data_IF_619303031430
#
_entry.id   IF_619303031430
#
_cell.length_a   1.000
_cell.length_b   1.000
_cell.length_c   1.000
_cell.angle_alpha   90.00
_cell.angle_beta   90.00
_cell.angle_gamma   90.00
#
_symmetry.space_group_name_H-M   'P 1'
#
loop_
_entity.id
_entity.type
_entity.pdbx_description
1 polymer ?
#
# COMPACT_ATOMS: atom_id res chain seq x y z
N UNK A 1 -14.91 6.18 -3.83
CA UNK A 1 -14.22 7.48 -4.91
C UNK A 1 -13.04 6.35 -5.25
N UNK A 2 -12.38 7.26 -5.89
CA UNK A 2 -10.82 6.49 -6.16
C UNK A 2 -9.87 7.57 -6.48
N UNK A 3 -8.65 7.08 -5.96
CA UNK A 3 -8.02 8.21 -5.27
C UNK A 3 -6.50 7.46 -6.23
N UNK A 4 -5.91 8.43 -6.48
CA UNK A 4 -4.44 7.14 -7.34
C UNK A 4 -3.11 8.14 -6.37
N UNK A 5 -2.30 7.08 -6.30
CA UNK A 5 -0.90 7.59 -6.19
C UNK A 5 0.26 6.87 -5.96
N UNK A 6 1.23 7.08 -4.79
CA UNK A 6 2.46 6.25 -5.08
C UNK A 6 2.60 5.83 -3.52
N UNK A 7 3.85 4.60 -3.75
CA UNK A 7 4.34 4.15 -2.61
C UNK A 7 5.30 4.69 -2.53
N UNK A 8 5.59 5.56 -1.77
CA UNK A 8 6.78 6.57 -1.30
C UNK A 8 6.40 8.11 -2.34
N UNK A 9 7.52 8.67 -2.00
CA UNK A 9 7.37 10.21 -3.20
C UNK A 9 9.38 10.47 -2.87
N UNK A 10 9.81 10.52 -1.76
CA UNK A 10 11.44 10.88 -1.49
C UNK A 10 12.26 10.03 -2.37
N UNK A 11 12.23 10.25 -3.68
CA UNK A 11 13.30 9.62 -4.84
C UNK A 11 13.82 10.76 -5.02
N UNK A 12 15.42 10.71 -5.19
CA UNK A 12 16.05 11.22 -6.09
C UNK A 12 16.13 11.32 -7.23
N UNK A 13 15.76 9.83 -7.91
CA UNK A 13 15.90 9.77 -9.18
C UNK A 13 14.61 10.20 -9.94
N UNK A 14 13.84 10.48 -8.78
CA UNK A 14 12.35 11.29 -9.52
C UNK A 14 12.42 12.81 -9.80
N UNK A 15 13.82 13.16 -9.65
CA UNK A 15 14.64 14.51 -10.18
C UNK A 15 14.96 14.76 -11.32
N UNK A 16 13.71 15.55 -12.36
CA UNK A 16 13.93 15.63 -13.86
C UNK A 16 12.66 14.88 -14.53
N UNK A 17 12.49 13.85 -14.16
CA UNK A 17 11.05 12.65 -14.38
C UNK A 17 10.00 13.12 -13.93
N UNK A 18 9.87 13.89 -12.52
CA UNK A 18 8.41 13.94 -11.69
C UNK A 18 9.12 15.54 -11.12
N UNK A 19 9.80 15.20 -10.61
CA UNK A 19 10.14 16.45 -9.67
C UNK A 19 11.02 17.35 -10.95
N UNK A 20 10.54 18.78 -10.80
CA UNK A 20 11.38 19.73 -11.30
C UNK A 20 12.80 19.81 -10.76
N UNK A 21 13.84 19.98 -12.25
CA UNK A 21 15.72 19.82 -11.81
C UNK A 21 15.44 20.93 -9.90
N UNK A 22 16.44 20.57 -9.68
CA UNK A 22 16.92 21.40 -8.50
C UNK A 22 15.83 21.13 -7.19
N UNK A 23 14.76 20.33 -7.20
CA UNK A 23 13.73 20.54 -5.90
C UNK A 23 14.62 19.43 -4.80
N UNK A 24 14.84 20.20 -4.24
CA UNK A 24 15.31 19.24 -2.51
C UNK A 24 14.79 18.37 -1.83
N UNK A 25 15.22 17.61 -1.32
CA UNK A 25 14.87 16.71 -0.28
C UNK A 25 13.51 16.72 0.30
N UNK A 26 13.57 17.84 0.65
CA UNK A 26 13.07 18.36 1.74
C UNK A 26 11.48 19.46 1.48
N UNK A 27 11.68 19.54 0.02
CA UNK A 27 10.56 20.44 -0.50
C UNK A 27 9.49 19.43 -1.13
N UNK A 28 9.59 17.90 -1.80
CA UNK A 28 9.37 16.86 -2.05
C UNK A 28 8.04 16.11 -2.18
N UNK A 29 7.65 16.53 -0.84
CA UNK A 29 6.21 16.19 -0.06
C UNK A 29 5.00 17.16 -0.49
N UNK A 30 6.08 18.70 -0.68
CA UNK A 30 4.94 19.88 -0.64
C UNK A 30 4.39 19.79 -2.27
N UNK A 31 5.64 19.34 -3.33
CA UNK A 31 5.81 18.96 -4.86
C UNK A 31 4.28 17.84 -4.76
N UNK A 32 4.77 16.71 -4.02
CA UNK A 32 3.96 15.58 -4.94
C UNK A 32 2.22 15.87 -4.17
N UNK A 33 2.12 16.94 -3.01
CA UNK A 33 0.56 16.95 -3.16
C UNK A 33 0.01 18.11 -3.45
N UNK A 34 0.54 18.51 -4.56
CA UNK A 34 0.19 19.42 -5.66
C UNK A 34 -0.39 18.24 -7.15
N UNK A 35 0.01 16.93 -7.31
CA UNK A 35 0.07 16.10 -8.23
C UNK A 35 -0.72 15.51 -7.57
N UNK A 36 -0.65 14.57 -6.61
CA UNK A 36 -1.65 13.51 -6.07
C UNK A 36 -2.22 14.27 -4.58
N UNK A 37 -2.96 13.36 -4.37
CA UNK A 37 -4.27 13.23 -2.67
C UNK A 37 -3.75 12.03 -2.14
N UNK A 38 -3.13 11.06 -2.70
CA UNK A 38 -2.70 9.60 -1.67
C UNK A 38 -1.29 10.05 -1.82
N UNK A 39 -0.84 9.04 -0.61
CA UNK A 39 0.78 8.68 -0.61
C UNK A 39 0.27 7.44 0.27
N UNK A 40 1.21 6.16 0.17
CA UNK A 40 1.70 4.89 0.71
C UNK A 40 3.08 5.43 1.34
N UNK A 41 3.37 5.48 2.68
CA UNK A 41 4.73 5.71 3.30
C UNK A 41 5.06 4.42 3.67
N UNK A 42 6.10 3.62 2.95
CA UNK A 42 6.52 2.58 3.20
C UNK A 42 8.19 2.41 4.05
N UNK A 43 8.79 3.50 4.59
CA UNK A 43 9.55 4.16 4.90
C UNK A 43 9.30 3.25 6.82
N UNK A 44 8.43 2.78 7.36
CA UNK A 44 7.34 2.74 8.55
C UNK A 44 7.68 1.72 8.74
N UNK A 45 7.63 0.39 7.16
CA UNK A 45 8.37 -0.58 7.44
C UNK A 45 9.40 -1.34 8.18
N UNK A 46 10.91 -0.16 7.96
CA UNK A 46 11.80 -0.12 8.18
C UNK A 46 12.40 0.45 9.61
N UNK A 47 11.31 1.37 10.06
CA UNK A 47 11.45 2.35 10.97
C UNK A 47 10.08 2.44 11.81
N UNK A 48 10.02 2.26 12.71
CA UNK A 48 9.00 2.33 13.67
C UNK A 48 8.69 4.30 13.70
N UNK A 49 7.16 4.67 13.20
CA UNK A 49 7.22 5.95 12.84
C UNK A 49 6.89 6.62 13.99
N UNK A 50 7.29 8.28 13.83
CA UNK A 50 7.30 8.77 15.24
C UNK A 50 6.39 10.26 14.88
N UNK A 51 5.65 10.63 16.37
CA UNK A 51 4.56 11.61 15.99
C UNK A 51 4.87 12.69 14.99
N UNK A 52 6.33 13.52 15.56
CA UNK A 52 6.70 13.99 15.40
C UNK A 52 6.80 14.34 13.56
N UNK A 53 7.03 12.99 13.46
CA UNK A 53 7.15 13.03 11.56
C UNK A 53 5.48 13.16 11.06
N UNK A 54 4.22 12.34 12.05
CA UNK A 54 3.34 12.37 11.35
C UNK A 54 2.81 13.72 11.51
N UNK A 55 2.83 14.75 12.46
CA UNK A 55 2.79 16.06 12.34
C UNK A 55 3.35 16.57 11.10
N UNK A 56 4.91 16.96 10.67
CA UNK A 56 4.84 17.36 9.57
C UNK A 56 4.33 17.36 8.58
N UNK A 57 4.35 15.47 8.65
CA UNK A 57 3.91 14.93 6.98
C UNK A 57 2.15 16.08 7.45
N UNK A 58 1.33 16.22 8.23
CA UNK A 58 0.56 16.44 7.95
C UNK A 58 0.39 17.95 7.78
N UNK A 59 1.02 18.72 8.41
CA UNK A 59 1.16 20.27 8.18
C UNK A 59 2.00 20.70 6.83
N UNK A 60 2.42 19.80 6.18
CA UNK A 60 2.95 20.04 4.82
C UNK A 60 2.38 19.47 3.63
N UNK A 61 0.67 19.21 3.83
CA UNK A 61 0.27 18.55 3.07
C UNK A 61 -1.60 19.35 3.45
N UNK A 62 -1.83 19.54 1.66
CA UNK A 62 -3.55 19.93 2.17
C UNK A 62 -4.63 19.31 3.05
N UNK A 63 -5.65 19.95 2.91
CA UNK A 63 -6.74 19.61 3.75
C UNK A 63 -7.28 17.97 2.89
N UNK A 64 -8.00 17.11 3.09
CA UNK A 64 -7.91 16.06 2.37
C UNK A 64 -7.06 14.90 1.60
N UNK A 65 -5.51 15.13 2.01
CA UNK A 65 -4.75 14.47 1.43
C UNK A 65 -4.62 12.94 2.25
N UNK A 66 -4.63 11.88 1.65
CA UNK A 66 -4.58 10.45 2.21
C UNK A 66 -3.26 10.04 2.50
N UNK A 67 -2.70 9.35 3.84
CA UNK A 67 -1.81 8.90 3.57
C UNK A 67 -2.06 7.27 4.02
N UNK A 68 -1.48 6.07 3.29
CA UNK A 68 -1.75 4.44 3.63
C UNK A 68 -0.62 4.22 4.50
N UNK A 69 -0.34 4.14 5.29
CA UNK A 69 1.17 3.52 6.22
C UNK A 69 1.45 2.12 6.35
N UNK A 70 2.83 1.63 6.02
CA UNK A 70 2.79 0.38 5.78
C UNK A 70 2.99 -0.27 7.28
N UNK A 71 2.68 -1.32 7.85
CA UNK A 71 2.90 -1.44 9.41
C UNK A 71 4.48 -1.98 9.54
N UNK A 72 4.79 -1.75 10.81
CA UNK A 72 6.45 -1.95 10.95
C UNK A 72 7.09 -3.66 10.53
N UNK A 73 7.83 -3.77 10.75
CA UNK A 73 7.92 -5.18 9.99
C UNK A 73 7.84 -6.18 11.30
N UNK A 74 8.19 -5.39 12.78
CA UNK A 74 7.97 -6.41 13.77
C UNK A 74 6.60 -6.56 13.81
N UNK A 75 5.77 -6.36 13.09
CA UNK A 75 3.81 -6.47 12.66
C UNK A 75 4.16 -7.75 12.16
N UNK A 76 4.87 -7.79 11.32
CA UNK A 76 4.21 -8.89 9.68
C UNK A 76 5.41 -9.98 9.65
N UNK A 77 6.53 -9.52 9.69
CA UNK A 77 7.90 -10.70 9.35
C UNK A 77 8.60 -10.90 10.52
N UNK A 78 8.86 -9.59 11.67
CA UNK A 78 9.36 -10.35 12.72
C UNK A 78 8.91 -9.91 14.25
N UNK A 79 7.35 -11.06 13.37
CA UNK A 79 7.07 -11.14 14.98
C UNK A 79 7.03 -11.36 16.24
N UNK A 80 7.04 -11.40 17.55
CA UNK A 80 7.70 -11.87 18.24
C UNK A 80 6.47 -13.05 18.90
N UNK A 81 7.10 -14.07 19.57
CA UNK A 81 6.36 -15.13 20.03
C UNK A 81 5.69 -14.83 21.77
N UNK A 82 6.13 -13.72 22.39
CA UNK A 82 5.56 -13.06 23.12
C UNK A 82 4.48 -12.37 22.82
N UNK A 83 3.16 -12.74 23.20
CA UNK A 83 1.81 -11.94 22.95
C UNK A 83 1.48 -10.49 23.63
N UNK A 84 2.35 -10.08 24.89
CA UNK A 84 2.83 -8.86 25.70
C UNK A 84 3.79 -7.69 24.57
N UNK A 85 4.55 -8.84 23.88
CA UNK A 85 5.42 -7.45 23.11
C UNK A 85 4.84 -7.29 21.59
N UNK A 86 4.27 -8.13 20.78
CA UNK A 86 2.88 -8.16 20.20
C UNK A 86 2.20 -6.88 20.92
N UNK A 87 1.44 -6.98 21.81
CA UNK A 87 0.30 -5.90 21.48
C UNK A 87 1.45 -4.65 22.04
N UNK A 88 2.22 -4.47 22.77
CA UNK A 88 3.13 -2.95 23.12
C UNK A 88 3.84 -2.68 22.05
N UNK A 89 3.94 -3.48 20.84
CA UNK A 89 4.74 -3.52 19.45
C UNK A 89 3.23 -2.32 18.72
N UNK A 90 2.02 -3.06 18.86
CA UNK A 90 1.15 -2.28 18.08
C UNK A 90 0.56 -1.09 19.11
N UNK A 91 0.86 -0.80 20.23
CA UNK A 91 -0.05 0.53 21.07
C UNK A 91 1.36 1.29 20.55
N UNK A 92 2.40 0.96 20.55
CA UNK A 92 3.76 2.18 20.60
C UNK A 92 3.51 2.51 18.76
N UNK A 93 2.92 1.74 17.98
CA UNK A 93 2.77 1.72 16.32
C UNK A 93 1.66 2.90 16.73
N UNK A 94 0.49 2.79 17.29
CA UNK A 94 -1.00 3.16 17.24
C UNK A 94 -0.52 4.70 17.52
N UNK A 95 0.05 4.53 19.04
CA UNK A 95 0.95 6.02 19.59
C UNK A 95 1.36 7.24 18.20
N UNK A 96 2.52 6.27 17.80
CA UNK A 96 2.91 6.90 16.90
C UNK A 96 2.65 7.68 15.81
N UNK A 97 1.25 6.88 15.25
CA UNK A 97 0.67 7.37 13.83
C UNK A 97 -0.81 7.98 14.32
N UNK A 98 -1.28 8.26 15.53
CA UNK A 98 -2.69 9.16 16.17
C UNK A 98 -2.29 10.54 15.67
N UNK A 99 -1.12 11.46 15.49
CA UNK A 99 -1.64 12.22 14.85
C UNK A 99 -2.10 12.74 13.36
N UNK A 100 -1.56 11.88 12.72
CA UNK A 100 -2.19 11.06 11.42
C UNK A 100 -3.66 10.86 11.03
N UNK A 101 -4.10 10.61 12.09
CA UNK A 101 -5.32 10.16 12.73
C UNK A 101 -6.22 11.19 12.88
N UNK A 102 -5.75 11.96 14.19
CA UNK A 102 -6.93 13.02 14.47
C UNK A 102 -6.99 13.77 13.41
N UNK A 103 -5.80 14.36 12.65
CA UNK A 103 -6.00 15.14 11.02
C UNK A 103 -6.58 14.75 10.47
N UNK A 104 -7.41 13.39 10.30
CA UNK A 104 -8.26 12.68 9.26
C UNK A 104 -7.68 12.61 8.29
N UNK A 105 -6.15 12.48 8.09
CA UNK A 105 -5.37 12.41 6.70
C UNK A 105 -4.66 10.40 6.96
N UNK A 106 -5.41 9.93 7.65
CA UNK A 106 -5.05 8.12 7.89
C UNK A 106 -5.99 7.56 6.97
N UNK A 107 -5.48 6.82 5.65
CA UNK A 107 -6.07 6.18 4.74
C UNK A 107 -6.73 4.84 5.53
N UNK A 108 -5.72 4.05 5.48
CA UNK A 108 -5.26 2.75 6.14
C UNK A 108 -3.85 2.46 6.53
N UNK A 109 -4.49 1.46 7.37
CA UNK A 109 -2.90 0.70 7.86
C UNK A 109 -2.83 -0.77 6.80
N UNK A 110 -1.60 -0.66 6.25
CA UNK A 110 -1.27 -1.53 4.95
C UNK A 110 -0.27 -2.54 5.70
N UNK A 111 -0.68 -4.02 5.90
CA UNK A 111 -0.11 -5.08 7.38
C UNK A 111 0.21 -6.30 5.82
N UNK A 112 1.53 -5.92 5.38
CA UNK A 112 1.29 -6.72 3.88
C UNK A 112 2.50 -8.01 4.54
N UNK A 113 2.17 -9.67 4.43
CA UNK A 113 2.64 -10.25 5.02
C UNK A 113 3.86 -10.92 4.06
N UNK A 114 5.23 -11.82 4.48
CA UNK A 114 5.92 -12.47 3.49
C UNK A 114 5.41 -13.44 2.78
N UNK A 115 6.18 -13.96 1.65
CA UNK A 115 6.01 -15.15 0.75
C UNK A 115 5.40 -16.46 1.69
N UNK A 116 6.86 -16.93 2.87
CA UNK A 116 6.32 -17.35 3.68
C UNK A 116 5.12 -17.99 4.64
N UNK A 117 4.42 -16.67 4.83
CA UNK A 117 3.43 -16.36 5.72
C UNK A 117 2.14 -17.07 5.17
N UNK A 118 1.73 -18.66 4.87
CA UNK A 118 1.02 -19.33 4.72
C UNK A 118 -0.32 -19.76 5.08
N UNK A 119 -1.44 -20.14 4.34
CA UNK A 119 -2.75 -20.31 5.51
C UNK A 119 -2.54 -21.44 6.51
N UNK A 120 -2.37 -21.29 7.66
CA UNK A 120 -2.75 -21.96 8.88
C UNK A 120 -3.59 -21.79 9.93
N UNK A 121 -4.16 -22.72 10.94
CA UNK A 121 -4.98 -22.15 11.66
C UNK A 121 -4.07 -20.74 12.56
N UNK A 122 -2.86 -20.89 13.20
CA UNK A 122 -2.22 -19.93 13.66
C UNK A 122 -2.67 -18.56 12.83
N UNK A 123 -2.12 -18.84 11.70
CA UNK A 123 -2.03 -17.41 11.07
C UNK A 123 -3.36 -16.98 10.44
N UNK A 124 -4.33 -17.88 10.20
CA UNK A 124 -5.88 -16.92 10.11
C UNK A 124 -6.05 -16.04 11.41
N UNK A 125 -5.87 -17.53 12.83
CA UNK A 125 -5.63 -16.24 14.33
C UNK A 125 -5.24 -14.96 14.16
N UNK A 126 -3.97 -15.20 13.80
CA UNK A 126 -3.54 -13.59 13.63
C UNK A 126 -3.84 -12.45 12.89
N UNK A 127 -4.40 -13.16 11.71
CA UNK A 127 -4.89 -11.91 10.43
C UNK A 127 -6.20 -11.63 11.54
N UNK A 128 -6.94 -12.52 11.91
CA UNK A 128 -8.02 -12.19 12.50
C UNK A 128 -8.12 -11.08 13.89
N UNK A 129 -7.11 -11.29 14.91
CA UNK A 129 -6.69 -10.47 15.68
C UNK A 129 -6.31 -9.24 15.35
N UNK A 130 -5.80 -9.10 14.19
CA UNK A 130 -5.38 -7.70 13.59
C UNK A 130 -6.59 -6.40 14.01
N UNK A 131 -7.57 -6.84 14.31
CA UNK A 131 -8.88 -5.96 14.30
C UNK A 131 -9.07 -5.46 15.63
N UNK A 132 -8.94 -6.43 16.43
CA UNK A 132 -8.01 -5.77 18.12
C UNK A 132 -7.23 -5.45 18.32
N UNK A 133 -5.96 -5.39 17.11
CA UNK A 133 -4.76 -4.89 17.81
C UNK A 133 -4.45 -3.51 17.13
N UNK A 134 -4.74 -2.99 16.55
CA UNK A 134 -5.55 -1.91 15.35
C UNK A 134 -6.73 -1.44 15.23
N UNK A 135 -7.68 -1.20 16.38
CA UNK A 135 -8.81 -0.74 16.79
C UNK A 135 -9.24 0.64 15.97
N UNK A 136 -10.20 0.73 15.54
CA UNK A 136 -11.29 1.80 15.22
C UNK A 136 -10.18 2.70 13.89
N UNK A 137 -9.26 2.05 13.38
CA UNK A 137 -8.75 2.46 11.96
C UNK A 137 -9.01 1.43 10.74
N UNK A 138 -9.19 1.62 9.73
CA UNK A 138 -8.95 1.10 8.20
C UNK A 138 -7.79 0.11 7.87
N UNK A 139 -7.93 -1.11 8.17
CA UNK A 139 -6.52 -2.12 7.91
C UNK A 139 -6.94 -2.62 6.83
N UNK A 140 -6.20 -2.58 5.52
CA UNK A 140 -5.77 -3.31 4.51
C UNK A 140 -4.73 -4.90 4.65
N UNK A 141 -4.74 -5.78 4.09
CA UNK A 141 -3.99 -6.96 4.26
C UNK A 141 -3.76 -7.14 2.99
N UNK A 142 -2.29 -7.69 2.90
CA UNK A 142 -1.52 -8.03 1.70
C UNK A 142 -0.99 -9.23 1.86
N UNK A 143 -1.30 -10.18 1.02
CA UNK A 143 -0.52 -11.51 1.05
C UNK A 143 0.23 -11.37 -0.07
N UNK A 144 1.47 -11.81 0.32
CA UNK A 144 2.37 -12.26 -1.08
C UNK A 144 2.32 -14.12 -1.27
N UNK A 145 1.29 -14.96 -0.65
CA UNK A 145 1.41 -16.04 -1.00
C UNK A 145 0.21 -16.45 -1.61
N UNK A 146 -0.49 -17.34 -2.58
CA UNK A 146 -1.25 -17.27 -3.50
C UNK A 146 -2.46 -18.46 -2.82
N UNK A 147 -1.58 -19.22 -1.87
CA UNK A 147 -2.56 -20.23 -0.87
C UNK A 147 -3.51 -19.31 0.04
N UNK A 148 -3.67 -18.30 -0.15
CA UNK A 148 -4.49 -16.89 0.70
C UNK A 148 -5.63 -16.87 -0.25
N UNK A 149 -5.68 -16.87 -1.58
CA UNK A 149 -6.58 -16.50 -2.95
C UNK A 149 -7.75 -17.84 -2.42
N UNK A 150 -8.63 -17.60 -1.96
CA UNK A 150 -9.76 -18.46 -1.96
C UNK A 150 -10.99 -18.01 -1.17
N UNK A 151 -11.75 -18.49 -0.87
CA UNK A 151 -13.53 -17.56 -0.76
C UNK A 151 -12.99 -17.82 1.15
N UNK A 152 -12.72 -18.84 1.87
CA UNK A 152 -12.67 -18.51 3.11
C UNK A 152 -11.25 -17.78 3.72
N UNK A 153 -10.30 -17.17 3.25
CA UNK A 153 -10.04 -16.10 3.08
C UNK A 153 -10.74 -14.79 3.39
N UNK A 154 -11.34 -14.87 2.21
CA UNK A 154 -12.10 -13.57 1.74
C UNK A 154 -13.32 -13.12 2.55
N UNK A 155 -13.74 -14.53 3.39
CA UNK A 155 -14.98 -14.34 4.69
C UNK A 155 -14.38 -14.06 5.85
N UNK A 156 -13.25 -14.53 6.07
CA UNK A 156 -12.30 -13.98 7.65
C UNK A 156 -12.18 -12.42 7.33
N UNK A 157 -11.42 -11.90 6.25
CA UNK A 157 -11.33 -10.15 5.94
C UNK A 157 -12.66 -9.76 5.90
N UNK A 158 -13.57 -10.33 5.63
CA UNK A 158 -15.18 -9.13 6.08
C UNK A 158 -15.54 -9.84 7.07
N UNK A 159 -15.39 -10.56 7.92
CA UNK A 159 -15.94 -10.53 9.20
C UNK A 159 -15.05 -9.86 10.24
N UNK A 160 -13.85 -9.67 9.94
CA UNK A 160 -12.98 -8.98 11.28
C UNK A 160 -12.52 -7.47 10.09
N UNK A 161 -13.54 -7.16 9.66
CA UNK A 161 -13.48 -5.59 8.97
C UNK A 161 -12.06 -5.64 7.92
N UNK A 162 -11.49 -6.02 7.17
CA UNK A 162 -10.02 -5.99 7.11
C UNK A 162 -10.37 -5.95 5.20
N UNK A 163 -9.88 -4.97 4.82
CA UNK A 163 -9.62 -4.76 3.49
C UNK A 163 -8.26 -6.12 3.03
N UNK A 164 -8.70 -6.60 1.67
CA UNK A 164 -8.14 -7.35 0.94
C UNK A 164 -7.31 -6.09 -0.43
N UNK A 165 -5.83 -6.28 -0.18
CA UNK A 165 -4.94 -5.48 -1.05
C UNK A 165 -4.85 -6.68 -2.40
N UNK A 166 -5.59 -5.86 -3.00
CA UNK A 166 -5.85 -6.43 -4.57
C UNK A 166 -3.80 -5.86 -5.42
N UNK A 167 -3.48 -6.74 -5.91
CA UNK A 167 -1.92 -6.69 -6.49
C UNK A 167 -1.65 -7.13 -7.68
N UNK A 168 -0.89 -6.33 -8.74
CA UNK A 168 -0.52 -6.75 -9.94
C UNK A 168 1.31 -7.21 -10.07
N UNK A 169 1.32 -8.22 -10.34
CA UNK A 169 2.43 -9.26 -10.36
C UNK A 169 2.40 -9.28 -11.98
N UNK A 170 3.67 -9.87 -12.10
CA UNK A 170 4.28 -10.63 -13.15
C UNK A 170 3.53 -11.94 -13.25
N UNK A 171 2.95 -12.33 -14.54
CA UNK A 171 2.12 -14.06 -14.41
C UNK A 171 3.45 -15.05 -14.35
N UNK A 172 3.67 -14.82 -13.00
CA UNK A 172 4.94 -15.91 -12.67
C UNK A 172 3.85 -16.74 -12.06
N UNK A 173 4.36 -18.04 -11.42
CA UNK A 173 4.37 -19.53 -10.87
C UNK A 173 3.62 -19.32 -9.39
N UNK A 174 2.78 -18.77 -8.70
CA UNK A 174 3.30 -18.92 -7.50
C UNK A 174 3.21 -17.12 -6.79
N UNK A 175 2.75 -15.87 -8.22
CA UNK A 175 2.26 -14.93 -7.69
C UNK A 175 1.09 -14.52 -7.97
N UNK A 176 0.81 -13.54 -7.44
CA UNK A 176 -1.42 -13.08 -7.91
C UNK A 176 -1.63 -13.42 -8.61
N UNK A 177 -2.72 -14.18 -9.33
CA UNK A 177 -3.19 -13.55 -10.38
C UNK A 177 -3.99 -11.76 -10.13
N UNK A 178 -4.05 -11.08 -11.48
CA UNK A 178 -5.11 -9.66 -11.05
C UNK A 178 -6.46 -9.71 -11.11
N UNK A 179 -6.58 -10.69 -9.49
CA UNK A 179 -7.77 -10.59 -8.97
C UNK A 179 -8.21 -9.06 -8.12
N UNK A 180 -9.73 -9.14 -8.03
CA UNK A 180 -10.16 -7.66 -7.42
C UNK A 180 -11.09 -8.33 -6.96
N UNK A 181 -11.39 -7.99 -5.16
CA UNK A 181 -12.23 -8.53 -4.35
C UNK A 181 -12.02 -7.46 -3.35
N UNK A 182 -13.38 -7.35 -3.46
CA UNK A 182 -13.36 -6.04 -1.73
C UNK A 182 -14.07 -7.13 -0.73
N UNK A 183 -13.56 -6.36 0.60
CA UNK A 183 -13.62 -7.27 1.82
C UNK A 183 -13.48 -6.19 2.83
N UNK A 184 -13.91 -4.71 2.47
CA UNK A 184 -14.09 -4.03 3.25
C UNK A 184 -14.94 -2.91 2.33
N UNK A 185 -15.30 -1.63 3.53
CA UNK A 185 -15.87 -0.73 2.64
C UNK A 185 -14.63 0.33 2.09
N UNK A 186 -13.74 -0.17 1.99
CA UNK A 186 -12.23 -0.05 1.42
C UNK A 186 -11.32 -0.66 0.21
N UNK A 187 -11.39 -0.60 -0.98
CA UNK A 187 -10.85 -1.16 -1.73
C UNK A 187 -9.20 -0.52 -1.44
N UNK A 188 -8.49 -1.60 -2.04
CA UNK A 188 -6.48 -1.49 -2.16
C UNK A 188 -5.94 -1.98 -3.27
N UNK A 189 -5.48 -1.49 -4.23
CA UNK A 189 -5.34 -1.85 -5.65
C UNK A 189 -2.94 -1.47 -5.31
N UNK A 190 -2.70 -2.25 -5.49
CA UNK A 190 -1.13 -2.23 -5.29
C UNK A 190 -0.56 -2.37 -6.85
N UNK A 191 -0.26 -1.79 -7.27
CA UNK A 191 0.71 -2.32 -9.13
C UNK A 191 2.33 -2.18 -8.93
N UNK A 192 2.64 -3.55 -8.88
CA UNK A 192 4.17 -3.69 -8.45
C UNK A 192 5.27 -3.78 -9.99
N UNK A 193 4.46 -3.45 -10.62
CA UNK A 193 5.17 -3.85 -11.65
C UNK A 193 5.33 -5.14 -12.37
N UNK A 194 5.55 -5.58 -13.61
CA UNK A 194 5.40 -6.85 -14.44
C UNK A 194 6.57 -7.15 -15.02
N UNK A 195 8.07 -6.76 -14.25
CA UNK A 195 9.29 -7.39 -14.94
C UNK A 195 9.40 -9.11 -14.18
N UNK A 196 9.25 -9.46 -15.00
CA UNK A 196 9.17 -11.02 -14.74
C UNK A 196 10.53 -11.94 -14.93
N UNK A 197 11.40 -10.86 -15.92
CA UNK A 197 13.02 -11.71 -15.84
C UNK A 197 13.32 -11.27 -14.48
N UNK A 198 12.96 -10.21 -14.07
CA UNK A 198 14.00 -9.66 -12.70
C UNK A 198 13.44 -10.07 -11.80
N UNK A 199 12.01 -10.12 -11.54
CA UNK A 199 11.33 -10.86 -10.08
C UNK A 199 11.90 -11.63 -8.95
N UNK A 200 12.66 -13.00 -9.85
CA UNK A 200 13.18 -13.92 -8.96
C UNK A 200 14.73 -14.05 -9.10
N UNK A 201 15.55 -13.15 -9.82
CA UNK A 201 16.42 -12.76 -10.38
C UNK A 201 17.29 -11.67 -10.74
N UNK A 202 17.11 -11.09 -9.47
CA UNK A 202 17.60 -9.67 -9.57
C UNK A 202 18.87 -9.26 -8.97
N UNK A 203 19.47 -8.74 -8.77
CA UNK A 203 21.10 -8.28 -8.52
C UNK A 203 20.81 -7.38 -7.18
N UNK A 204 19.50 -6.68 -7.49
CA UNK A 204 19.30 -5.38 -6.71
C UNK A 204 17.52 -5.74 -6.14
N UNK A 205 17.38 -5.53 -5.01
CA UNK A 205 15.64 -5.31 -5.10
C UNK A 205 15.09 -4.52 -5.75
N UNK A 206 15.73 -3.48 -6.11
CA UNK A 206 14.56 -2.68 -7.09
C UNK A 206 14.41 -3.08 -8.17
N UNK A 207 15.20 -3.67 -9.01
CA UNK A 207 14.98 -4.02 -10.34
C UNK A 207 13.63 -4.76 -10.73
N UNK A 208 13.38 -5.76 -9.44
CA UNK A 208 11.80 -6.19 -9.45
C UNK A 208 10.59 -5.00 -9.83
N UNK A 209 10.74 -4.12 -9.78
CA UNK A 209 10.11 -2.89 -9.44
C UNK A 209 10.57 -2.19 -10.26
N UNK A 210 11.69 -2.25 -11.70
CA UNK A 210 11.90 -1.29 -12.88
C UNK A 210 10.82 -2.15 -14.05
N UNK A 211 10.00 -1.09 -14.35
CA UNK A 211 8.94 -1.33 -14.96
C UNK A 211 7.86 -0.48 -15.44
N UNK A 212 7.76 0.27 -16.54
CA UNK A 212 6.88 1.10 -16.90
C UNK A 212 5.58 0.37 -17.68
N UNK A 213 4.56 0.68 -17.29
CA UNK A 213 3.41 -0.31 -17.21
C UNK A 213 2.82 0.81 -19.10
N UNK A 214 2.34 -0.50 -19.81
CA UNK A 214 1.85 -0.02 -21.05
C UNK A 214 0.45 0.74 -20.56
N UNK A 215 -0.21 1.52 -21.39
CA UNK A 215 -1.60 2.11 -21.72
C UNK A 215 -2.42 0.93 -21.80
N UNK A 216 -2.26 -0.23 -22.43
CA UNK A 216 -3.10 -1.30 -22.44
C UNK A 216 -3.26 -2.25 -21.27
N UNK A 217 -1.75 -2.23 -20.72
CA UNK A 217 -1.65 -3.18 -19.83
C UNK A 217 -2.85 -2.01 -18.70
N UNK A 218 -2.55 -1.10 -18.34
CA UNK A 218 -3.48 -0.41 -17.74
C UNK A 218 -5.17 -0.18 -17.98
N UNK A 219 -5.35 -0.46 -19.03
CA UNK A 219 -6.72 -0.43 -19.89
C UNK A 219 -7.54 -1.48 -19.31
N UNK A 220 -6.97 -3.06 -19.17
CA UNK A 220 -7.44 -4.11 -18.86
C UNK A 220 -7.98 -4.03 -17.23
N UNK A 221 -6.96 -3.36 -16.08
CA UNK A 221 -7.99 -2.82 -14.91
C UNK A 221 -8.79 -1.54 -14.74
N UNK A 222 -9.29 -0.64 -15.70
CA UNK A 222 -9.78 0.35 -15.50
C UNK A 222 -11.59 -0.71 -15.10
N UNK A 223 -11.97 -1.64 -16.18
CA UNK A 223 -13.15 -2.15 -15.40
C UNK A 223 -12.89 -2.82 -14.24
N UNK A 224 -11.87 -3.01 -13.66
CA UNK A 224 -11.54 -4.02 -12.31
C UNK A 224 -11.77 -2.69 -11.36
N UNK A 225 -10.58 -1.70 -11.48
CA UNK A 225 -11.01 -0.53 -10.68
C UNK A 225 -12.72 -0.17 -10.43
N UNK A 226 -13.02 0.28 -11.40
CA UNK A 226 -14.47 0.92 -11.25
C UNK A 226 -15.39 -0.13 -10.47
N UNK A 227 -15.40 -1.56 -10.59
CA UNK A 227 -16.14 -2.57 -10.30
C UNK A 227 -16.02 -2.60 -8.74
N UNK A 228 -14.39 -2.50 -8.09
CA UNK A 228 -14.37 -2.38 -6.63
C UNK A 228 -14.74 -1.15 -6.20
N UNK A 229 -14.53 0.28 -7.07
CA UNK A 229 -15.41 1.10 -6.15
C UNK A 229 -16.57 1.21 -6.25
N UNK A 230 -17.23 0.79 -7.08
CA UNK A 230 -19.03 0.39 -6.91
C UNK A 230 -19.39 -0.20 -5.80
N UNK A 231 -18.30 -1.36 -5.41
CA UNK A 231 -18.35 -2.08 -3.87
C UNK A 231 -17.61 -1.80 -2.85
N UNK A 232 -17.09 -0.76 -2.98
CA UNK A 232 -16.32 0.25 -1.86
C UNK A 232 -16.25 1.66 -1.63
N UNK A 233 -16.55 2.31 -0.59
CA UNK A 233 -16.51 4.09 -0.25
C UNK A 233 -15.40 4.57 -0.98
N UNK A 234 -14.65 3.67 -0.57
CA UNK A 234 -13.02 4.58 -1.23
C UNK A 234 -12.32 3.29 -1.82
N UNK A 235 -11.91 3.66 -3.00
CA UNK A 235 -10.74 3.02 -3.77
C UNK A 235 -9.81 3.61 -4.20
N UNK A 236 -8.29 2.91 -3.33
CA UNK A 236 -7.15 3.78 -2.82
C UNK A 236 -6.05 3.08 -3.98
N UNK A 237 -5.60 3.45 -4.98
CA UNK A 237 -5.03 2.65 -6.00
C UNK A 237 -3.24 3.17 -5.62
N UNK A 238 -2.47 2.37 -5.60
CA UNK A 238 -0.64 2.90 -5.18
C UNK A 238 0.22 1.80 -6.75
N UNK A 239 0.79 2.96 -7.40
CA UNK A 239 1.94 2.69 -7.80
C UNK A 239 3.25 2.13 -7.11
N UNK A 240 3.91 1.18 -6.92
CA UNK A 240 4.77 0.85 -6.62
C UNK A 240 6.08 0.42 -7.57
N UNK A 241 5.98 0.36 -8.53
CA UNK A 241 6.68 0.28 -9.22
C UNK A 241 7.61 2.19 -9.84
N UNK A 242 8.78 2.31 -8.29
CA UNK A 242 8.74 3.43 -8.40
C UNK A 242 10.52 4.07 -8.77
N UNK A 243 10.81 3.12 -9.25
CA UNK A 243 11.59 3.22 -10.25
C UNK A 243 12.16 4.84 -11.13
N UNK A 244 12.70 5.76 -11.20
CA UNK A 244 12.94 6.31 -12.39
C UNK A 244 11.74 7.39 -12.50
N UNK A 245 10.44 7.28 -11.45
CA UNK A 245 9.62 8.11 -11.72
C UNK A 245 8.68 7.26 -12.45
N UNK A 246 8.86 6.19 -13.10
CA UNK A 246 7.76 4.81 -13.51
C UNK A 246 6.45 5.39 -12.48
N UNK A 247 6.38 4.96 -11.34
CA UNK A 247 5.32 5.18 -10.80
C UNK A 247 4.44 6.31 -10.95
N UNK A 248 5.17 7.45 -10.75
CA UNK A 248 4.81 8.58 -11.17
C UNK A 248 4.06 9.02 -12.53
N UNK A 249 4.87 8.43 -13.34
CA UNK A 249 3.82 8.68 -14.70
C UNK A 249 3.01 7.61 -15.09
N UNK A 250 3.07 6.39 -14.35
CA UNK A 250 1.31 5.48 -14.68
C UNK A 250 0.46 5.89 -13.86
N UNK A 251 0.64 6.52 -12.72
CA UNK A 251 -0.47 6.93 -11.70
C UNK A 251 -0.91 8.54 -12.35
N UNK A 252 -0.34 9.01 -13.50
CA UNK A 252 -0.96 9.94 -14.04
C UNK A 252 -1.46 9.92 -15.58
N UNK A 253 -0.89 8.76 -15.93
CA UNK A 253 -1.53 8.12 -16.82
C UNK A 253 -2.75 7.13 -16.92
N UNK A 254 -3.35 6.64 -15.71
CA UNK A 254 -4.06 5.81 -15.10
C UNK A 254 -5.18 6.88 -14.80
N UNK A 255 -5.10 7.83 -13.78
CA UNK A 255 -5.70 9.22 -13.54
C UNK A 255 -6.23 9.48 -14.97
N UNK A 256 -5.78 9.84 -15.97
CA UNK A 256 -6.46 10.61 -17.13
C UNK A 256 -6.83 9.50 -17.51
N UNK A 257 -7.00 7.85 -17.55
CA UNK A 257 -7.91 6.73 -18.23
C UNK A 257 -9.00 7.09 -17.46
N UNK A 258 -9.06 7.02 -15.93
CA UNK A 258 -10.30 6.97 -14.67
C UNK A 258 -10.99 8.31 -15.26
N UNK A 259 -10.86 9.58 -15.94
CA UNK A 259 -11.37 10.60 -15.93
C UNK A 259 -12.72 10.56 -17.26
N UNK A 260 -11.42 9.72 -18.36
CA UNK A 260 -12.32 9.46 -19.75
C UNK A 260 -13.13 8.59 -19.49
#
# INVERSE_FOLDING_TARGET
>A
MIQVGTSGFSYKDWVGPFYPPGTADRTMLEYYATRYDLLELDYTYYTMPAQRTMISMCTRTPEGFTFCIKAHKSMTHEVSDDSAEVKATFARFMDAVAPMIDAGKLGCILVQFPWSFRPSAQNATYVAGLRELLPNVPVTVEFRNTEWVQERTFSLLRRSQLGFCCVDEPPLRGLFPPLTVATSDMAYVRFHGRNAAKWWKHEQPWERYDYLYSREELTEWIPRIRALAEQAERTLVLFNNCHAGQAATNADMLKQMLLG
#
